data_IF_140430122320
#
_entry.id   IF_140430122320
#
_cell.length_a   1.000
_cell.length_b   1.000
_cell.length_c   1.000
_cell.angle_alpha   90.00
_cell.angle_beta   90.00
_cell.angle_gamma   90.00
#
_symmetry.space_group_name_H-M   'P 1'
#
loop_
_entity.id
_entity.type
_entity.pdbx_description
1 polymer ?
#
# COMPACT_ATOMS: atom_id res chain seq x y z
N UNK A 1 47.26 52.72 25.36
CA UNK A 1 46.77 51.29 26.10
C UNK A 1 45.47 50.88 25.50
N UNK A 2 45.80 49.92 24.42
CA UNK A 2 44.45 49.40 23.90
C UNK A 2 44.32 47.99 24.16
N UNK A 3 43.30 47.90 24.22
CA UNK A 3 42.76 46.72 25.15
C UNK A 3 42.02 46.07 24.00
N UNK A 4 42.94 44.54 23.31
CA UNK A 4 42.04 44.19 22.34
C UNK A 4 41.03 43.07 23.29
N UNK A 5 39.97 42.99 22.98
CA UNK A 5 38.68 42.02 23.41
C UNK A 5 38.84 40.89 22.39
N UNK A 6 39.12 39.63 21.85
CA UNK A 6 39.28 38.41 21.69
C UNK A 6 37.68 38.10 21.62
N UNK A 7 36.97 38.14 20.74
CA UNK A 7 35.50 37.44 20.16
C UNK A 7 35.69 36.02 19.63
N UNK A 8 35.75 35.34 21.33
CA UNK A 8 35.41 33.87 20.53
C UNK A 8 34.38 33.55 19.76
N UNK A 9 34.37 33.28 18.74
CA UNK A 9 33.09 32.65 17.70
C UNK A 9 33.18 31.17 18.13
N UNK A 10 32.03 30.87 19.16
CA UNK A 10 31.55 29.56 18.82
C UNK A 10 30.61 28.85 17.51
N UNK A 11 31.11 28.24 17.22
CA UNK A 11 30.71 27.56 16.09
C UNK A 11 30.18 26.36 16.65
N UNK A 12 28.97 26.29 16.29
CA UNK A 12 27.70 25.44 16.65
C UNK A 12 27.44 24.62 15.76
N UNK A 13 28.14 23.18 15.61
CA UNK A 13 28.34 22.33 14.47
C UNK A 13 26.62 21.72 14.66
N UNK A 14 25.71 21.96 14.20
CA UNK A 14 24.20 21.44 13.64
C UNK A 14 24.35 19.76 12.74
N UNK A 15 24.53 18.79 13.62
CA UNK A 15 24.91 17.23 13.19
C UNK A 15 22.84 17.40 12.58
N UNK A 16 23.40 17.55 11.38
CA UNK A 16 21.80 17.06 11.04
C UNK A 16 21.68 15.24 10.43
N UNK A 17 21.24 14.72 11.78
CA UNK A 17 20.77 13.00 11.40
C UNK A 17 20.00 13.32 10.60
N UNK A 18 20.67 12.79 9.58
CA UNK A 18 19.59 12.24 8.11
C UNK A 18 18.92 10.78 8.26
N UNK A 19 17.68 10.84 9.04
CA UNK A 19 17.31 9.82 9.35
C UNK A 19 16.91 8.98 8.11
N UNK A 20 17.68 7.67 7.94
CA UNK A 20 17.46 6.90 6.86
C UNK A 20 15.82 6.65 6.90
N UNK A 21 15.52 6.90 5.88
CA UNK A 21 13.96 6.84 5.33
C UNK A 21 13.90 4.93 4.89
N UNK A 22 13.22 4.38 5.70
CA UNK A 22 12.87 2.70 4.71
C UNK A 22 12.38 3.19 3.69
N UNK A 23 12.80 2.86 2.43
CA UNK A 23 12.02 2.88 1.10
C UNK A 23 11.39 1.90 0.98
N UNK A 24 9.81 2.51 0.32
CA UNK A 24 8.51 1.56 0.39
C UNK A 24 9.27 0.23 0.08
N UNK A 25 8.53 -0.77 -0.08
CA UNK A 25 8.42 -1.99 -1.06
C UNK A 25 8.56 -1.69 -2.11
N UNK A 26 9.58 -2.53 -3.24
CA UNK A 26 8.76 -2.49 -4.56
C UNK A 26 8.44 -3.59 -4.79
N UNK A 27 6.82 -3.30 -5.21
CA UNK A 27 6.07 -4.13 -5.97
C UNK A 27 6.47 -5.44 -7.30
N UNK A 28 6.22 -6.61 -6.94
CA UNK A 28 6.54 -7.31 -8.28
C UNK A 28 5.17 -8.36 -8.47
N UNK A 29 4.67 -7.99 -9.65
CA UNK A 29 3.72 -8.30 -10.05
C UNK A 29 3.77 -9.82 -10.32
N UNK A 30 4.62 -10.53 -10.68
CA UNK A 30 4.53 -11.90 -10.20
C UNK A 30 4.49 -12.72 -9.28
N UNK A 31 5.15 -12.09 -8.70
CA UNK A 31 4.76 -12.45 -6.82
C UNK A 31 3.09 -12.00 -6.40
N UNK A 32 3.09 -11.48 -6.95
CA UNK A 32 1.52 -10.58 -6.77
C UNK A 32 0.38 -11.61 -7.09
N UNK A 33 0.86 -12.19 -8.48
CA UNK A 33 0.13 -13.55 -9.13
C UNK A 33 -0.67 -14.54 -8.22
N UNK A 34 0.93 -14.33 -7.53
CA UNK A 34 0.62 -16.00 -6.73
C UNK A 34 -0.41 -15.74 -5.20
N UNK A 35 -0.23 -14.09 -4.93
CA UNK A 35 -1.05 -14.09 -3.82
C UNK A 35 -2.62 -14.00 -3.86
N UNK A 36 -3.56 -13.89 -5.47
CA UNK A 36 -4.45 -13.19 -5.92
C UNK A 36 -5.37 -14.31 -5.32
N UNK A 37 -5.43 -15.36 -4.80
CA UNK A 37 -6.45 -16.34 -4.23
C UNK A 37 -7.59 -15.94 -3.61
N UNK A 38 -7.29 -15.10 -2.55
CA UNK A 38 -8.11 -14.52 -1.91
C UNK A 38 -9.33 -13.60 -2.33
N UNK A 39 -8.55 -12.78 -3.12
CA UNK A 39 -8.76 -11.70 -3.82
C UNK A 39 -9.92 -12.28 -4.60
N UNK A 40 -9.59 -13.18 -5.65
CA UNK A 40 -10.40 -13.88 -6.96
C UNK A 40 -12.05 -14.37 -6.41
N UNK A 41 -12.08 -14.54 -5.63
CA UNK A 41 -13.13 -15.08 -5.01
C UNK A 41 -14.26 -14.20 -4.50
N UNK A 42 -14.05 -12.71 -4.79
CA UNK A 42 -15.14 -11.78 -5.29
C UNK A 42 -14.64 -11.09 -6.01
N UNK A 43 -13.35 -10.60 -6.22
CA UNK A 43 -12.94 -9.30 -7.44
C UNK A 43 -12.79 -9.95 -8.35
N UNK A 44 -12.69 -11.13 -8.56
CA UNK A 44 -12.77 -12.12 -10.25
C UNK A 44 -13.81 -12.46 -10.77
N UNK A 45 -15.03 -11.90 -10.15
CA UNK A 45 -16.44 -12.25 -10.62
C UNK A 45 -17.36 -10.93 -10.72
N UNK A 46 -17.38 -11.06 -12.15
CA UNK A 46 -18.07 -9.55 -12.66
C UNK A 46 -19.31 -9.83 -12.14
N UNK A 47 -19.78 -8.01 -11.90
CA UNK A 47 -20.91 -8.05 -10.94
C UNK A 47 -21.04 -8.33 -9.74
N UNK A 48 -20.37 -9.15 -9.14
CA UNK A 48 -20.37 -9.61 -7.81
C UNK A 48 -20.59 -8.78 -6.62
N UNK A 49 -21.72 -8.77 -5.91
CA UNK A 49 -22.07 -8.17 -4.71
C UNK A 49 -22.09 -9.00 -3.86
N UNK A 50 -21.34 -8.12 -2.71
CA UNK A 50 -21.50 -8.99 -1.58
C UNK A 50 -22.97 -8.50 -0.69
N UNK A 51 -23.41 -9.35 0.27
CA UNK A 51 -25.11 -9.01 0.97
C UNK A 51 -24.78 -9.08 2.19
N UNK A 52 -23.78 -9.08 2.55
CA UNK A 52 -23.51 -8.90 4.36
C UNK A 52 -21.68 -8.06 4.53
N UNK A 53 -22.06 -7.70 5.42
CA UNK A 53 -23.19 -6.50 6.63
C UNK A 53 -24.37 -5.85 5.53
N UNK A 54 -23.89 -5.11 4.03
CA UNK A 54 -24.87 -4.65 3.54
C UNK A 54 -24.83 -4.96 2.22
N UNK A 55 -26.18 -4.50 1.31
CA UNK A 55 -25.25 -4.90 0.00
C UNK A 55 -24.77 -3.83 -0.83
N UNK A 56 -23.48 -4.48 -1.22
CA UNK A 56 -22.05 -3.43 -1.36
C UNK A 56 -21.22 -4.43 -2.82
N UNK A 57 -21.24 -3.47 -4.24
CA UNK A 57 -20.99 -3.62 -5.41
C UNK A 57 -19.32 -4.00 -4.97
N UNK A 58 -18.76 -4.81 -5.34
CA UNK A 58 -17.35 -5.89 -5.05
C UNK A 58 -16.54 -4.86 -6.58
N UNK A 59 -15.87 -4.27 -6.16
CA UNK A 59 -15.04 -3.39 -7.26
C UNK A 59 -14.21 -4.44 -8.32
N UNK A 60 -13.78 -4.03 -9.49
CA UNK A 60 -13.07 -5.00 -10.04
C UNK A 60 -11.43 -4.33 -9.95
N UNK A 61 -10.48 -5.11 -9.65
CA UNK A 61 -9.02 -4.12 -9.26
C UNK A 61 -7.90 -3.84 -10.44
N UNK A 62 -8.37 -5.01 -11.52
CA UNK A 62 -7.46 -5.08 -12.88
C UNK A 62 -7.87 -3.61 -13.65
N UNK A 63 -6.47 -3.04 -13.64
CA UNK A 63 -6.03 -2.02 -14.52
C UNK A 63 -6.43 -0.74 -13.45
N UNK A 64 -6.09 -0.93 -11.68
CA UNK A 64 -6.30 0.47 -11.02
C UNK A 64 -4.88 1.21 -11.04
N UNK A 65 -4.72 2.15 -10.69
CA UNK A 65 -3.56 2.69 -10.18
C UNK A 65 -2.64 1.62 -8.68
N UNK A 66 -1.59 1.32 -8.79
CA UNK A 66 -0.98 0.60 -7.67
C UNK A 66 -0.74 1.70 -6.33
N UNK A 67 -0.50 2.20 -6.72
CA UNK A 67 -0.41 3.42 -5.26
C UNK A 67 -1.64 3.70 -5.10
N UNK A 68 -3.02 3.58 -5.66
CA UNK A 68 -4.46 3.36 -4.97
C UNK A 68 -5.00 2.20 -4.45
N UNK A 69 -4.06 0.93 -5.06
CA UNK A 69 -4.95 -0.37 -4.64
C UNK A 69 -3.91 -0.13 -3.10
N UNK A 70 -2.44 -0.18 -3.33
CA UNK A 70 -1.43 0.25 -2.11
C UNK A 70 -2.04 1.03 -0.68
N UNK A 71 -2.69 1.88 -1.02
CA UNK A 71 -3.05 3.01 0.17
C UNK A 71 -4.40 2.62 0.71
N UNK A 72 -5.43 1.96 -0.50
CA UNK A 72 -6.61 1.19 -0.21
C UNK A 72 -6.51 -0.05 0.71
N UNK A 73 -5.30 -1.03 0.44
CA UNK A 73 -5.21 -1.87 1.33
C UNK A 73 -4.54 -1.56 2.49
N UNK A 74 -3.64 -0.69 2.78
CA UNK A 74 -3.16 -0.24 4.06
C UNK A 74 -4.53 0.50 4.62
N UNK A 75 -4.72 1.30 3.86
CA UNK A 75 -6.64 1.50 4.96
C UNK A 75 -7.60 0.85 5.56
N UNK A 76 -7.22 -0.27 4.33
CA UNK A 76 -8.21 -1.19 5.50
C UNK A 76 -7.37 -2.16 6.72
N UNK A 77 -6.29 -2.40 6.47
CA UNK A 77 -5.30 -3.46 7.58
C UNK A 77 -5.28 -1.84 8.45
N UNK A 78 -4.98 -0.80 8.27
CA UNK A 78 -5.40 0.43 9.77
C UNK A 78 -6.54 0.26 9.98
N UNK A 79 -7.49 0.12 9.55
CA UNK A 79 -9.27 0.07 10.20
C UNK A 79 -9.45 1.70 9.83
N UNK A 80 -8.76 2.32 8.64
CA UNK A 80 -9.42 3.82 8.26
C UNK A 80 -10.95 3.59 7.22
N UNK A 81 -10.83 2.04 6.50
CA UNK A 81 -11.84 1.50 5.75
C UNK A 81 -12.23 0.45 6.83
N UNK A 82 -13.84 0.82 6.70
CA UNK A 82 -14.56 -0.07 7.63
C UNK A 82 -14.90 -1.14 6.98
N UNK A 83 -14.84 -1.79 6.33
CA UNK A 83 -15.49 -2.85 5.49
C UNK A 83 -15.22 -4.24 6.01
N UNK A 84 -15.82 -5.32 6.79
CA UNK A 84 -15.34 -6.23 7.64
C UNK A 84 -14.33 -7.16 6.93
N UNK A 85 -15.16 -7.66 5.40
CA UNK A 85 -14.18 -8.37 4.66
C UNK A 85 -13.09 -8.13 4.35
N UNK A 86 -12.58 -6.95 3.93
CA UNK A 86 -11.43 -6.50 3.28
C UNK A 86 -10.90 -6.36 4.48
N UNK A 87 -11.08 -5.80 5.35
CA UNK A 87 -9.86 -5.70 6.99
C UNK A 87 -9.60 -6.36 6.83
N UNK A 88 -10.51 -7.89 7.15
CA UNK A 88 -9.64 -9.27 7.14
C UNK A 88 -8.96 -9.72 6.58
N UNK A 89 -8.85 -9.19 5.39
CA UNK A 89 -7.72 -9.88 4.55
C UNK A 89 -6.64 -9.07 4.58
N UNK A 90 -7.41 -7.60 5.09
CA UNK A 90 -5.96 -6.65 4.91
C UNK A 90 -4.79 -7.07 5.74
N UNK A 91 -5.57 -7.92 6.98
CA UNK A 91 -5.07 -7.55 8.32
C UNK A 91 -4.03 -8.91 7.51
N UNK A 92 -3.95 -9.73 7.00
CA UNK A 92 -3.29 -10.50 6.97
C UNK A 92 -1.86 -10.44 6.06
N UNK A 93 -1.59 -9.52 5.20
CA UNK A 93 -0.68 -9.18 4.58
C UNK A 93 0.07 -8.37 4.88
N UNK A 94 1.33 -8.62 4.60
CA UNK A 94 2.84 -7.51 4.56
C UNK A 94 2.90 -6.75 3.98
N UNK A 95 3.56 -5.60 4.25
CA UNK A 95 3.77 -4.47 3.04
C UNK A 95 4.12 -4.31 2.11
N UNK A 96 5.04 -5.91 1.67
CA UNK A 96 5.81 -6.50 0.57
C UNK A 96 4.37 -7.08 -0.23
N UNK A 97 3.57 -8.44 0.46
CA UNK A 97 2.78 -8.37 0.15
C UNK A 97 1.17 -7.32 -0.70
N UNK A 98 0.83 -6.41 -0.27
CA UNK A 98 0.58 -5.25 -0.63
C UNK A 98 1.21 -4.54 -1.97
N UNK A 99 2.21 -4.19 -1.58
CA UNK A 99 2.75 -3.97 -2.88
C UNK A 99 2.98 -4.43 -4.36
N UNK A 100 3.30 -5.99 -3.93
CA UNK A 100 3.41 -6.90 -4.80
C UNK A 100 2.06 -7.10 -5.87
N UNK A 101 0.94 -7.59 -4.60
CA UNK A 101 -0.40 -7.33 -5.22
C UNK A 101 -0.98 -6.11 -6.42
N UNK A 102 -0.68 -4.79 -5.51
CA UNK A 102 -0.67 -3.71 -6.18
C UNK A 102 -0.36 -3.37 -7.71
N UNK A 103 1.15 -3.94 -7.68
CA UNK A 103 1.92 -4.01 -9.15
C UNK A 103 1.19 -4.83 -10.33
N UNK A 104 0.84 -6.22 -9.55
CA UNK A 104 -0.04 -7.40 -10.59
C UNK A 104 -0.93 -6.76 -10.85
N UNK A 105 -2.08 -6.05 -10.23
CA UNK A 105 -3.35 -5.72 -10.45
C UNK A 105 -3.79 -4.24 -11.41
N UNK A 106 -2.26 -3.56 -10.96
CA UNK A 106 -2.17 -2.12 -12.14
C UNK A 106 -1.34 -3.18 -13.34
N UNK A 107 -1.15 -4.00 -13.67
CA UNK A 107 -0.92 -4.08 -15.48
C UNK A 107 -2.36 -4.58 -16.33
N UNK A 108 -3.59 -3.94 -15.96
CA UNK A 108 -4.59 -4.24 -16.60
C UNK A 108 -5.12 -5.32 -16.30
N UNK A 109 -6.66 -5.68 -17.32
CA UNK A 109 -7.61 -6.79 -17.12
C UNK A 109 -6.33 -8.37 -16.93
N UNK A 110 -6.69 -8.98 -15.72
CA UNK A 110 -6.72 -10.53 -15.77
C UNK A 110 -8.26 -10.74 -16.07
N UNK A 111 -7.99 -10.52 -18.13
CA UNK A 111 -9.23 -11.60 -18.20
C UNK A 111 -8.95 -12.92 -17.76
N UNK A 112 -10.05 -13.23 -16.90
CA UNK A 112 -9.89 -14.82 -16.44
C UNK A 112 -10.95 -15.21 -17.70
N UNK A 113 -10.48 -15.81 -18.55
CA UNK A 113 -11.11 -16.30 -19.77
C UNK A 113 -11.33 -17.79 -19.14
N UNK A 114 -13.11 -17.32 -18.30
CA UNK A 114 -13.72 -18.34 -18.05
C UNK A 114 -14.53 -18.70 -19.21
N UNK A 115 -14.17 -20.35 -19.75
CA UNK A 115 -15.03 -20.61 -20.30
C UNK A 115 -15.23 -21.60 -19.90
#
# INVERSE_FOLDING_TARGET
MIRHTAFAALLLAVATTCAAQTAAPTGDAARGKDKTRMCEGCHGIDGWRAAYPEVYSVPRLGGQHAAYIEKALHEYKDGERSFPSMRAIAATLSDQDIADLAAYYSQGSTKTAGK
#
